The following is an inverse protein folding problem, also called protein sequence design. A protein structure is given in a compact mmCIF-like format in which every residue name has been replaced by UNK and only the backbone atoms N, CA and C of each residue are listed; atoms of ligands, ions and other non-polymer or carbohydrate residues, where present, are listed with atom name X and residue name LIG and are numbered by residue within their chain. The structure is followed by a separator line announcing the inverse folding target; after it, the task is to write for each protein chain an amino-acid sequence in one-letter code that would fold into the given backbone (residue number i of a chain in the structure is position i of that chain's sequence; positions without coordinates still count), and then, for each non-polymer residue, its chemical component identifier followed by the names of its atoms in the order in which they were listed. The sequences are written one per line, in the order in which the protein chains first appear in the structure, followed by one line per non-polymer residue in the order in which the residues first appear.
data_IF_265270950870
#
_entry.id   IF_265270950870
#
_cell.length_a   1.000
_cell.length_b   1.000
_cell.length_c   1.000
_cell.angle_alpha   90.00
_cell.angle_beta   90.00
_cell.angle_gamma   90.00
#
_symmetry.space_group_name_H-M   'P 1'
#
loop_
_entity.id
_entity.type
_entity.pdbx_description
1 polymer ?
#
# COMPACT_ATOMS: atom_id res chain seq x y z
N UNK A 1 14.64 -12.64 -29.37
CA UNK A 1 14.99 -11.71 -30.47
C UNK A 1 13.99 -10.73 -31.03
N UNK A 2 12.68 -11.05 -30.76
CA UNK A 2 10.99 -10.66 -31.72
C UNK A 2 11.26 -9.04 -30.46
N UNK A 3 11.11 -9.55 -29.09
CA UNK A 3 10.91 -8.66 -28.06
C UNK A 3 12.10 -7.47 -28.21
N UNK A 4 13.26 -7.71 -28.45
CA UNK A 4 14.06 -6.77 -28.51
C UNK A 4 14.07 -5.86 -29.55
N UNK A 5 13.77 -6.44 -30.58
CA UNK A 5 13.17 -5.90 -31.82
C UNK A 5 12.63 -4.80 -31.73
N UNK A 6 10.99 -4.88 -31.05
CA UNK A 6 9.95 -4.45 -30.76
C UNK A 6 10.23 -3.35 -29.82
N UNK A 7 11.37 -3.57 -28.70
CA UNK A 7 11.93 -2.58 -28.11
C UNK A 7 12.74 -1.69 -29.01
N UNK A 8 13.68 -1.72 -29.40
CA UNK A 8 14.30 -1.04 -30.21
C UNK A 8 13.66 -0.08 -30.90
N UNK A 9 12.48 -0.49 -31.83
CA UNK A 9 11.18 0.25 -32.67
C UNK A 9 10.53 0.97 -31.92
N UNK A 10 10.48 0.95 -31.19
CA UNK A 10 9.21 1.96 -29.86
C UNK A 10 10.37 3.15 -29.55
N UNK A 11 11.83 3.69 -29.95
CA UNK A 11 12.46 4.66 -29.71
C UNK A 11 12.53 5.14 -28.55
N UNK A 12 11.73 4.43 -27.85
CA UNK A 12 12.33 4.50 -25.80
C UNK A 12 13.97 4.05 -25.24
N UNK A 13 13.91 4.58 -24.33
CA UNK A 13 15.23 4.50 -23.72
C UNK A 13 14.71 2.87 -23.61
N UNK A 14 15.91 1.92 -23.70
CA UNK A 14 15.99 0.59 -23.13
C UNK A 14 17.08 -0.09 -22.04
N UNK A 15 17.27 -0.26 -20.71
CA UNK A 15 18.28 -1.05 -20.18
C UNK A 15 17.93 -2.07 -20.14
N UNK A 16 18.99 -3.45 -20.48
CA UNK A 16 18.67 -4.58 -20.22
C UNK A 16 19.33 -5.13 -18.58
N UNK A 17 18.36 -5.75 -18.14
CA UNK A 17 18.93 -6.43 -17.13
C UNK A 17 19.35 -7.75 -16.80
N UNK A 18 20.13 -8.03 -16.90
CA UNK A 18 20.96 -9.61 -17.13
C UNK A 18 20.53 -10.03 -15.76
N UNK A 19 19.79 -10.51 -15.37
CA UNK A 19 19.90 -11.43 -13.84
C UNK A 19 20.56 -12.55 -13.15
N UNK A 20 20.45 -12.93 -12.47
CA UNK A 20 21.13 -14.00 -11.80
C UNK A 20 23.21 -14.12 -12.02
N UNK A 21 23.49 -12.76 -12.07
CA UNK A 21 24.97 -12.90 -12.13
C UNK A 21 25.59 -13.01 -10.78
N UNK A 22 25.45 -14.22 -10.17
CA UNK A 22 25.71 -14.20 -8.72
C UNK A 22 27.42 -14.42 -8.52
N UNK A 23 27.52 -14.97 -9.97
CA UNK A 23 29.35 -14.98 -9.45
C UNK A 23 29.91 -14.00 -11.16
N UNK A 24 31.31 -13.76 -10.58
CA UNK A 24 31.81 -13.20 -11.72
C UNK A 24 32.36 -13.59 -13.02
N UNK A 25 31.87 -15.29 -13.55
CA UNK A 25 31.70 -16.18 -14.77
C UNK A 25 30.46 -15.57 -15.08
N UNK A 26 29.24 -15.29 -14.40
CA UNK A 26 28.01 -15.24 -14.82
C UNK A 26 27.70 -13.64 -14.98
N UNK A 27 28.73 -12.81 -14.70
CA UNK A 27 28.67 -11.19 -14.89
C UNK A 27 29.47 -11.36 -16.27
N UNK A 28 30.45 -12.16 -16.53
CA UNK A 28 31.38 -11.58 -17.95
C UNK A 28 30.50 -12.47 -18.71
N UNK A 29 29.45 -13.56 -18.65
CA UNK A 29 28.78 -13.68 -19.74
C UNK A 29 27.69 -13.09 -19.86
N UNK A 30 27.55 -11.92 -19.41
CA UNK A 30 26.60 -10.78 -19.75
C UNK A 30 27.25 -10.03 -20.91
N UNK A 31 28.06 -10.69 -21.45
CA UNK A 31 28.91 -10.39 -22.79
C UNK A 31 27.54 -10.34 -24.29
N UNK A 32 27.65 -11.92 -24.00
CA UNK A 32 26.73 -12.43 -24.98
C UNK A 32 25.12 -11.57 -24.97
N UNK A 33 24.32 -10.81 -24.34
CA UNK A 33 23.11 -10.30 -24.62
C UNK A 33 23.90 -8.68 -25.21
N UNK A 34 24.88 -8.55 -25.85
CA UNK A 34 25.39 -7.71 -26.71
C UNK A 34 24.87 -7.78 -28.41
N UNK A 35 24.81 -8.70 -28.57
CA UNK A 35 24.52 -9.25 -29.63
C UNK A 35 22.63 -8.68 -29.59
N UNK A 36 22.10 -8.46 -28.79
CA UNK A 36 20.28 -8.15 -29.05
C UNK A 36 20.28 -6.81 -29.28
N UNK A 37 21.48 -5.59 -29.16
CA UNK A 37 22.02 -4.11 -29.92
C UNK A 37 20.87 -3.11 -29.12
N UNK A 38 21.12 -3.23 -27.39
CA UNK A 38 21.12 -2.40 -26.59
C UNK A 38 22.20 -2.12 -25.88
N UNK A 39 22.73 -0.93 -25.89
CA UNK A 39 23.28 0.31 -25.52
C UNK A 39 23.98 -0.32 -24.11
N UNK A 40 22.83 -0.26 -23.06
CA UNK A 40 22.92 -0.11 -21.35
C UNK A 40 22.83 -1.60 -20.83
N UNK A 41 23.84 -2.77 -20.44
CA UNK A 41 23.51 -3.77 -20.19
C UNK A 41 24.26 -3.56 -19.11
N UNK A 42 22.91 -4.01 -18.23
CA UNK A 42 23.52 -4.53 -16.37
C UNK A 42 23.22 -5.78 -15.64
N UNK A 43 24.53 -6.41 -15.75
CA UNK A 43 24.87 -7.98 -14.73
C UNK A 43 24.19 -7.47 -13.77
N UNK A 44 23.28 -8.08 -13.05
CA UNK A 44 22.17 -7.73 -11.75
C UNK A 44 22.01 -9.12 -11.00
N UNK A 45 22.30 -9.33 -9.87
CA UNK A 45 22.19 -10.07 -8.63
C UNK A 45 21.03 -9.81 -7.88
N UNK A 46 19.62 -10.13 -8.40
CA UNK A 46 18.31 -9.61 -7.66
C UNK A 46 18.85 -10.19 -5.91
N UNK A 47 18.85 -11.59 -6.02
CA UNK A 47 19.16 -12.27 -4.49
C UNK A 47 20.22 -11.70 -3.79
N UNK A 48 21.28 -11.32 -4.65
CA UNK A 48 22.61 -10.50 -3.66
C UNK A 48 22.71 -9.46 -3.43
N UNK A 49 21.85 -8.18 -4.08
CA UNK A 49 21.58 -6.87 -4.47
C UNK A 49 22.77 -6.53 -4.69
N UNK A 50 23.61 -7.13 -5.76
CA UNK A 50 24.67 -6.97 -7.03
C UNK A 50 24.03 -6.24 -8.28
N UNK A 51 24.67 -4.76 -8.12
CA UNK A 51 24.36 -4.25 -9.72
C UNK A 51 22.71 -3.60 -9.89
N UNK A 52 22.18 -3.56 -9.03
CA UNK A 52 21.03 -3.62 -8.49
C UNK A 52 21.17 -1.59 -8.59
N UNK A 53 21.78 -0.58 -7.91
CA UNK A 53 22.14 0.41 -7.72
C UNK A 53 22.47 0.71 -9.04
N UNK A 54 23.59 0.88 -9.59
CA UNK A 54 23.64 1.33 -10.69
C UNK A 54 23.13 1.16 -12.01
N UNK A 55 21.77 -0.20 -11.85
CA UNK A 55 20.87 0.19 -13.02
C UNK A 55 19.83 1.22 -12.51
N UNK A 56 19.57 1.34 -11.24
CA UNK A 56 18.49 2.22 -10.59
C UNK A 56 19.05 4.09 -11.08
N UNK A 57 20.22 3.72 -10.57
CA UNK A 57 21.07 4.95 -10.80
C UNK A 57 21.26 5.76 -12.07
N UNK A 58 21.62 4.45 -13.31
CA UNK A 58 20.93 5.44 -14.39
C UNK A 58 19.92 4.90 -15.31
N UNK A 59 18.86 4.22 -14.77
CA UNK A 59 17.40 4.61 -14.68
C UNK A 59 17.07 5.74 -14.20
N UNK A 60 17.50 6.40 -13.32
CA UNK A 60 17.03 7.75 -13.12
C UNK A 60 17.82 9.14 -13.96
N UNK A 61 18.76 8.59 -14.47
CA UNK A 61 19.83 9.54 -15.56
C UNK A 61 18.64 9.73 -17.30
N UNK A 62 17.96 8.74 -17.32
CA UNK A 62 16.98 8.37 -18.10
C UNK A 62 15.93 9.05 -17.91
N UNK A 63 14.99 8.83 -16.75
CA UNK A 63 13.89 9.79 -17.02
C UNK A 63 13.94 10.84 -17.06
N UNK A 64 12.90 12.13 -17.87
CA UNK A 64 12.79 13.26 -18.21
C UNK A 64 13.41 13.53 -16.51
N UNK A 65 14.17 14.82 -16.93
CA UNK A 65 14.15 15.53 -15.95
C UNK A 65 12.46 15.67 -15.89
N UNK A 66 12.44 16.05 -14.51
CA UNK A 66 11.13 16.43 -13.94
C UNK A 66 10.81 17.96 -14.67
N UNK A 67 10.66 18.09 -15.61
CA UNK A 67 10.37 19.75 -16.44
C UNK A 67 9.31 19.85 -15.10
N UNK A 68 9.41 21.18 -14.96
CA UNK A 68 8.38 22.19 -14.12
C UNK A 68 7.18 21.43 -14.54
N UNK A 69 6.55 20.58 -14.18
CA UNK A 69 5.19 20.19 -14.48
C UNK A 69 4.52 21.38 -14.32
N UNK A 70 4.11 21.98 -15.31
CA UNK A 70 2.97 22.77 -15.54
C UNK A 70 1.68 22.43 -15.36
N UNK A 71 1.46 20.77 -14.84
CA UNK A 71 0.33 20.19 -14.16
C UNK A 71 1.00 21.01 -12.48
N UNK A 72 0.65 22.26 -12.20
CA UNK A 72 0.42 22.58 -11.07
C UNK A 72 -0.16 21.25 -10.24
N UNK A 73 1.22 20.41 -9.20
CA UNK A 73 0.68 19.07 -8.61
C UNK A 73 -0.31 19.82 -7.64
N UNK A 74 -1.22 19.51 -7.60
CA UNK A 74 -2.43 19.66 -7.19
C UNK A 74 -1.99 18.50 -6.01
N UNK A 75 -2.06 19.04 -4.86
CA UNK A 75 -1.45 18.11 -3.77
C UNK A 75 -2.16 16.21 -4.00
N UNK A 76 -1.62 15.56 -4.54
CA UNK A 76 -2.27 14.41 -4.76
C UNK A 76 -3.26 13.80 -3.63
N UNK A 77 -4.31 14.02 -3.65
CA UNK A 77 -5.61 13.11 -2.62
C UNK A 77 -5.46 12.38 -2.48
N UNK A 78 -4.72 11.75 -1.30
CA UNK A 78 -4.49 10.24 -0.85
C UNK A 78 -5.94 9.73 0.08
N UNK A 79 -6.74 8.90 -1.06
CA UNK A 79 -7.74 8.20 -0.47
C UNK A 79 -7.51 7.15 0.39
N UNK A 80 -8.26 7.62 2.03
CA UNK A 80 -7.95 6.60 2.80
C UNK A 80 -9.21 5.74 3.18
N UNK A 81 -9.13 4.19 3.39
CA UNK A 81 -10.73 3.73 3.73
C UNK A 81 -10.07 2.58 5.00
N UNK A 82 -11.22 3.13 6.06
CA UNK A 82 -10.70 2.41 7.54
C UNK A 82 -11.76 1.44 7.25
N UNK A 83 -11.29 -0.18 6.98
CA UNK A 83 -11.83 -1.46 7.30
C UNK A 83 -11.69 -2.65 8.32
N UNK A 84 -12.81 -3.53 8.11
CA UNK A 84 -12.91 -4.24 9.44
C UNK A 84 -13.95 -4.49 10.10
N UNK A 85 -13.99 -5.61 10.29
CA UNK A 85 -15.19 -6.20 11.35
C UNK A 85 -16.16 -5.41 11.90
N UNK A 86 -17.18 -5.59 12.34
CA UNK A 86 -17.95 -4.87 13.45
C UNK A 86 -17.26 -4.71 15.05
N UNK A 87 -17.12 -3.54 15.41
CA UNK A 87 -16.86 -3.46 16.68
C UNK A 87 -15.11 -3.63 16.95
N UNK A 88 -14.26 -3.49 15.71
CA UNK A 88 -13.44 -3.50 16.48
C UNK A 88 -12.51 -1.85 16.28
N UNK A 89 -13.41 -1.16 16.52
CA UNK A 89 -12.98 0.13 17.30
C UNK A 89 -12.59 1.28 15.95
N UNK A 90 -13.01 1.07 14.75
CA UNK A 90 -13.12 1.95 13.73
C UNK A 90 -13.53 3.00 13.77
N UNK A 91 -14.74 3.35 14.06
CA UNK A 91 -15.08 5.10 14.70
C UNK A 91 -14.14 5.51 15.73
N UNK A 92 -13.63 4.64 16.41
CA UNK A 92 -12.82 5.48 17.38
C UNK A 92 -11.79 6.29 16.76
N UNK A 93 -11.05 5.19 16.18
CA UNK A 93 -9.95 5.33 15.51
C UNK A 93 -10.11 6.87 14.63
N UNK A 94 -11.61 6.78 13.54
CA UNK A 94 -11.54 8.18 12.99
C UNK A 94 -11.85 8.77 13.93
N UNK A 95 -12.53 9.28 15.38
CA UNK A 95 -12.46 10.27 15.69
C UNK A 95 -11.19 10.56 16.61
N UNK A 96 -10.76 9.96 17.09
CA UNK A 96 -9.27 10.41 17.70
C UNK A 96 -8.33 10.49 16.59
N UNK A 97 -8.29 10.35 15.17
CA UNK A 97 -7.58 11.06 13.84
C UNK A 97 -8.17 12.38 14.13
N UNK A 98 -9.55 12.39 13.62
CA UNK A 98 -10.45 13.08 13.25
C UNK A 98 -10.07 14.89 14.78
N UNK A 99 -9.75 14.59 15.88
CA UNK A 99 -9.46 15.36 16.80
C UNK A 99 -8.06 15.45 17.30
N UNK A 100 -7.00 14.93 16.46
CA UNK A 100 -5.54 15.18 16.49
C UNK A 100 -5.33 16.95 16.48
N UNK A 101 -4.38 17.24 16.99
CA UNK A 101 -3.69 18.60 16.23
C UNK A 101 -2.97 18.64 15.11
N UNK A 102 -2.83 17.38 14.49
CA UNK A 102 -1.90 17.21 13.48
C UNK A 102 -2.84 16.96 12.50
N UNK A 103 -4.16 17.06 12.29
CA UNK A 103 -5.11 16.69 11.76
C UNK A 103 -6.12 17.72 11.46
N UNK A 104 -5.93 18.72 9.89
CA UNK A 104 -6.72 19.85 10.16
C UNK A 104 -8.72 18.97 8.90
N UNK A 105 -9.24 18.96 9.66
CA UNK A 105 -10.19 18.63 9.27
C UNK A 105 -11.37 19.62 8.38
N UNK A 106 -11.52 19.23 7.08
CA UNK A 106 -11.93 20.79 6.48
C UNK A 106 -13.11 20.74 6.07
N UNK A 107 -13.98 21.49 6.97
CA UNK A 107 -15.87 21.42 6.77
C UNK A 107 -16.00 21.73 5.27
N UNK A 108 -15.98 21.37 4.25
CA UNK A 108 -16.99 21.28 3.28
C UNK A 108 -18.66 21.14 3.31
N UNK A 109 -19.20 22.52 3.41
CA UNK A 109 -20.47 22.37 3.18
C UNK A 109 -20.82 22.02 1.67
N UNK A 110 -21.52 20.95 1.84
CA UNK A 110 -23.03 20.27 1.06
C UNK A 110 -22.39 19.70 -0.49
N UNK A 111 -22.37 18.76 -0.05
CA UNK A 111 -22.87 17.63 -0.87
C UNK A 111 -24.07 16.10 -0.36
N UNK A 112 -25.47 16.35 -0.62
CA UNK A 112 -26.17 15.73 -0.79
C UNK A 112 -25.83 13.95 -0.44
N UNK A 113 -26.65 13.36 0.40
CA UNK A 113 -27.60 12.10 1.17
C UNK A 113 -26.90 11.27 0.81
N UNK A 114 -25.84 10.64 0.15
CA UNK A 114 -25.16 9.45 -0.26
C UNK A 114 -23.19 9.53 0.17
N UNK A 115 -22.88 8.78 0.60
CA UNK A 115 -21.30 8.03 0.89
C UNK A 115 -20.80 9.68 1.63
N UNK A 116 -20.27 10.02 2.80
CA UNK A 116 -19.51 11.25 3.23
C UNK A 116 -18.29 11.11 2.97
N UNK A 117 -17.35 11.19 2.44
CA UNK A 117 -16.19 11.39 1.90
C UNK A 117 -15.82 12.42 3.04
N UNK A 118 -14.62 12.65 3.85
CA UNK A 118 -14.11 13.36 4.80
C UNK A 118 -12.93 14.11 4.01
N UNK A 119 -12.65 15.05 3.59
CA UNK A 119 -10.99 16.05 3.34
C UNK A 119 -10.69 16.34 4.74
N UNK A 120 -9.38 15.82 4.84
CA UNK A 120 -8.40 16.32 5.71
C UNK A 120 -6.79 16.44 5.46
N UNK A 121 -6.32 17.05 6.15
CA UNK A 121 -4.44 17.28 5.75
C UNK A 121 -4.26 17.37 7.21
N UNK A 122 -3.06 16.25 6.64
CA UNK A 122 -1.68 15.84 7.69
C UNK A 122 -0.75 16.94 7.56
N UNK A 123 0.10 16.97 8.50
CA UNK A 123 1.17 18.08 8.63
C UNK A 123 2.34 16.96 9.21
N UNK A 124 3.26 16.71 8.49
CA UNK A 124 4.56 16.23 9.26
C UNK A 124 5.61 16.51 8.85
N UNK A 125 6.55 16.74 9.83
CA UNK A 125 7.99 17.16 9.12
C UNK A 125 7.93 18.51 8.20
N UNK A 126 7.21 19.48 8.17
CA UNK A 126 6.68 20.46 7.22
C UNK A 126 6.11 20.08 5.85
N UNK A 127 5.95 18.66 5.76
CA UNK A 127 5.66 18.53 4.50
C UNK A 127 3.35 18.57 4.95
N UNK A 128 3.28 18.70 4.13
CA UNK A 128 1.57 18.80 4.01
C UNK A 128 1.32 18.03 2.99
N UNK A 129 -0.10 16.46 2.74
CA UNK A 129 -0.28 15.84 2.73
C UNK A 129 -2.07 15.45 2.58
N UNK A 130 -2.33 15.86 1.49
CA UNK A 130 -4.44 16.43 2.02
C UNK A 130 -4.57 14.95 1.25
N UNK A 131 -5.57 14.00 2.32
CA UNK A 131 -6.01 12.86 2.41
C UNK A 131 -7.85 13.24 2.49
N UNK A 132 -8.34 12.06 2.26
CA UNK A 132 -9.84 11.94 2.25
C UNK A 132 -10.02 10.50 2.81
N UNK A 133 -10.80 10.50 3.62
CA UNK A 133 -11.67 9.42 4.24
C UNK A 133 -12.66 9.14 3.64
N UNK A 134 -12.45 7.86 2.71
CA UNK A 134 -14.02 7.07 1.83
C UNK A 134 -14.80 6.43 3.10
N UNK A 135 -16.32 6.42 2.36
CA UNK A 135 -17.06 6.13 3.26
C UNK A 135 -17.06 5.64 4.33
N UNK A 136 -17.15 7.30 5.23
CA UNK A 136 -17.18 7.69 6.61
C UNK A 136 -18.74 7.79 7.07
N UNK A 137 -19.66 7.53 6.16
CA UNK A 137 -21.55 7.12 6.58
C UNK A 137 -21.69 5.80 7.09
N UNK A 138 -21.25 5.05 6.75
CA UNK A 138 -21.32 3.31 7.23
C UNK A 138 -20.81 3.65 9.14
N UNK A 139 -20.07 4.89 9.20
CA UNK A 139 -19.66 5.18 10.74
C UNK A 139 -20.26 5.69 11.57
N UNK A 140 -20.88 6.75 10.88
CA UNK A 140 -22.04 7.97 11.61
C UNK A 140 -22.91 7.06 12.04
N UNK A 141 -23.43 6.38 11.27
CA UNK A 141 -24.81 5.84 11.44
C UNK A 141 -25.44 4.69 12.39
N UNK A 142 -24.51 4.27 13.01
CA UNK A 142 -24.78 3.16 14.00
C UNK A 142 -25.34 3.62 15.56
N UNK A 143 -26.13 4.48 14.98
CA UNK A 143 -27.29 4.83 16.58
C UNK A 143 -28.84 4.11 16.30
N UNK A 144 -29.22 3.33 15.32
CA UNK A 144 -30.68 2.93 15.06
C UNK A 144 -30.96 2.16 14.12
N UNK A 145 -30.22 0.93 13.92
CA UNK A 145 -30.82 -0.43 13.75
C UNK A 145 -29.75 -1.40 13.50
N UNK A 146 -30.82 -2.18 13.96
CA UNK A 146 -30.21 -3.75 14.77
C UNK A 146 -29.94 -5.03 13.93
N UNK A 147 -30.63 -4.99 12.61
CA UNK A 147 -31.28 -5.77 11.42
C UNK A 147 -30.91 -6.46 10.51
N UNK A 148 -30.17 -5.71 9.64
CA UNK A 148 -29.74 -5.32 8.04
C UNK A 148 -28.62 -4.97 7.71
N UNK A 149 -27.30 -5.07 8.66
CA UNK A 149 -26.35 -4.60 8.68
C UNK A 149 -25.40 -5.72 7.87
N UNK A 150 -25.39 -6.54 8.00
CA UNK A 150 -23.78 -7.67 7.53
C UNK A 150 -23.94 -7.50 6.26
N UNK A 151 -24.78 -7.61 5.59
CA UNK A 151 -25.01 -7.89 4.24
C UNK A 151 -24.72 -6.44 3.54
N UNK A 152 -25.25 -5.11 3.99
CA UNK A 152 -24.58 -3.80 3.19
C UNK A 152 -23.12 -3.53 3.98
N UNK A 153 -22.68 -3.88 5.10
CA UNK A 153 -21.11 -3.51 5.63
C UNK A 153 -20.23 -4.18 4.64
N UNK A 154 -20.34 -5.56 3.93
CA UNK A 154 -18.84 -6.52 3.30
C UNK A 154 -19.46 -5.66 2.11
N UNK A 155 -20.57 -5.28 1.14
CA UNK A 155 -20.57 -4.42 -0.20
C UNK A 155 -20.00 -3.10 -0.23
N UNK A 156 -20.47 -2.53 0.90
CA UNK A 156 -19.91 -1.06 1.57
C UNK A 156 -18.17 -0.84 1.81
N UNK A 157 -17.88 -2.07 2.30
CA UNK A 157 -16.12 -2.02 2.34
C UNK A 157 -15.23 -2.52 1.01
N UNK A 158 -16.14 -3.47 0.35
CA UNK A 158 -15.64 -3.60 -1.28
C UNK A 158 -15.49 -2.56 -1.59
N UNK A 159 -17.00 -1.72 -1.86
CA UNK A 159 -16.41 -0.09 -2.94
C UNK A 159 -15.72 0.77 -1.88
N UNK A 160 -15.47 0.68 -1.03
CA UNK A 160 -14.21 1.47 0.06
C UNK A 160 -13.35 1.17 -0.55
N UNK A 161 -13.01 -0.22 -0.67
CA UNK A 161 -11.35 -0.72 -0.98
C UNK A 161 -11.45 -0.19 -2.28
N UNK A 162 -11.98 -0.77 -3.49
CA UNK A 162 -11.97 -0.16 -4.59
C UNK A 162 -11.50 1.15 -5.15
N UNK A 163 -12.04 2.20 -4.15
CA UNK A 163 -11.96 3.54 -4.46
C UNK A 163 -10.55 4.14 -3.57
N UNK A 164 -10.18 2.93 -2.58
CA UNK A 164 -9.07 3.97 -1.78
C UNK A 164 -7.71 3.85 -2.78
N UNK A 165 -6.83 4.27 -1.89
CA UNK A 165 -5.08 4.61 -2.41
C UNK A 165 -4.46 3.21 -1.31
N UNK A 166 -4.93 3.87 -0.04
CA UNK A 166 -4.59 2.73 1.24
C UNK A 166 -5.76 2.43 2.09
N UNK A 167 -5.60 1.14 2.40
CA UNK A 167 -6.95 0.53 2.89
C UNK A 167 -6.25 0.36 4.24
N UNK A 168 -6.86 0.61 5.57
CA UNK A 168 -6.06 0.85 6.83
C UNK A 168 -7.07 -0.64 7.32
N UNK A 169 -6.55 -2.04 7.71
CA UNK A 169 -7.62 -2.91 8.46
C UNK A 169 -6.79 -3.18 9.75
N UNK A 170 -8.11 -2.79 10.18
CA UNK A 170 -8.64 -2.51 11.59
C UNK A 170 -8.71 -3.71 12.08
N UNK A 171 -7.82 -4.29 13.35
CA UNK A 171 -7.98 -6.06 13.57
C UNK A 171 -8.01 -5.48 14.80
N UNK A 172 -8.57 -6.39 16.14
CA UNK A 172 -8.91 -6.49 17.68
C UNK A 172 -7.74 -6.92 17.90
N UNK A 173 -7.28 -6.51 18.85
CA UNK A 173 -5.99 -7.11 19.93
C UNK A 173 -6.32 -8.53 20.72
N UNK A 174 -7.73 -8.56 21.18
CA UNK A 174 -8.00 -9.00 22.57
C UNK A 174 -8.80 -10.36 21.84
N UNK A 175 -9.13 -10.52 20.21
CA UNK A 175 -9.94 -11.83 19.96
C UNK A 175 -8.93 -12.07 18.40
N UNK A 176 -7.82 -11.55 18.65
CA UNK A 176 -6.98 -11.45 17.25
C UNK A 176 -7.67 -11.72 15.52
N UNK A 177 -6.69 -12.19 14.93
CA UNK A 177 -7.34 -12.25 13.29
C UNK A 177 -8.19 -13.49 13.76
N UNK A 178 -9.34 -13.34 12.73
CA UNK A 178 -10.58 -14.31 12.69
C UNK A 178 -10.71 -14.13 10.90
N UNK A 179 -11.69 -15.28 10.42
CA UNK A 179 -11.97 -15.66 9.46
C UNK A 179 -12.33 -14.10 8.24
N UNK A 180 -13.59 -13.59 9.10
CA UNK A 180 -13.40 -12.11 8.11
C UNK A 180 -12.19 -11.36 7.94
N UNK A 181 -11.26 -10.77 9.14
CA UNK A 181 -10.55 -10.25 8.79
C UNK A 181 -9.49 -10.63 7.51
N UNK A 182 -9.50 -11.87 7.57
CA UNK A 182 -8.49 -12.65 6.25
C UNK A 182 -9.22 -12.19 5.08
N UNK A 183 -11.17 -12.59 5.41
CA UNK A 183 -11.32 -12.35 4.02
C UNK A 183 -11.29 -10.68 3.82
N UNK A 184 -11.34 -10.07 4.25
CA UNK A 184 -11.40 -8.23 4.18
C UNK A 184 -9.63 -8.51 3.52
N UNK A 185 -8.97 -8.51 3.80
CA UNK A 185 -7.07 -9.04 3.93
C UNK A 185 -7.09 -9.32 2.28
N UNK A 186 -8.16 -10.38 1.93
CA UNK A 186 -7.91 -11.17 0.56
C UNK A 186 -8.12 -9.66 -0.35
N UNK A 187 -9.50 -9.37 -0.63
CA UNK A 187 -10.10 -8.55 -0.99
C UNK A 187 -8.91 -6.85 -0.90
N UNK A 188 -8.94 -6.62 0.07
CA UNK A 188 -7.69 -5.42 -0.41
C UNK A 188 -6.43 -5.82 -1.28
N UNK A 189 -5.72 -7.10 -1.23
CA UNK A 189 -5.17 -7.98 -2.02
C UNK A 189 -5.40 -7.97 -3.30
N UNK A 190 -6.39 -8.40 -3.91
CA UNK A 190 -7.15 -8.48 -4.60
C UNK A 190 -7.12 -7.26 -5.82
N UNK A 191 -7.57 -6.72 -4.78
CA UNK A 191 -7.53 -4.94 -5.86
C UNK A 191 -5.99 -4.01 -5.87
N UNK A 192 -5.45 -4.72 -5.32
CA UNK A 192 -3.79 -4.17 -5.53
C UNK A 192 -4.01 -3.00 -4.52
N UNK A 193 -4.42 -2.59 -3.81
CA UNK A 193 -4.38 -1.73 -2.41
C UNK A 193 -3.54 -1.07 -1.79
N UNK A 194 -2.72 -0.91 -1.07
CA UNK A 194 -1.74 -0.71 -0.16
C UNK A 194 -2.34 -0.28 1.13
N UNK A 195 -1.22 -1.73 2.18
CA UNK A 195 -2.70 -1.91 3.24
C UNK A 195 -1.59 -1.26 5.01
N UNK A 196 -1.99 -0.66 5.09
CA UNK A 196 -1.86 -0.56 6.82
C UNK A 196 -3.09 -1.31 7.30
N UNK A 197 -2.10 -2.48 8.83
CA UNK A 197 -2.75 -3.14 9.60
C UNK A 197 -2.41 -2.52 11.22
N UNK A 198 -3.91 -2.22 11.67
CA UNK A 198 -3.81 -1.90 12.70
C UNK A 198 -4.40 -2.59 13.86
N UNK A 199 -3.79 -3.60 14.78
CA UNK A 199 -3.81 -3.69 16.00
C UNK A 199 -4.64 -2.86 17.14
N UNK A 200 -5.91 -2.66 17.13
CA UNK A 200 -6.47 -1.97 18.21
C UNK A 200 -6.87 -2.55 19.25
N UNK A 201 -7.43 -1.70 20.92
CA UNK A 201 -7.65 -2.47 21.78
C UNK A 201 -6.10 -2.96 22.39
N UNK A 202 -5.36 -2.88 22.34
CA UNK A 202 -3.74 -3.50 22.49
C UNK A 202 -4.04 -3.31 23.94
N UNK A 203 -4.39 -2.36 24.68
CA UNK A 203 -4.90 -1.81 26.38
C UNK A 203 -5.62 -3.23 27.09
N UNK A 204 -6.44 -3.38 26.50
CA UNK A 204 -7.12 -4.87 26.94
C UNK A 204 -6.42 -5.99 26.95
N UNK A 205 -5.58 -5.89 26.58
CA UNK A 205 -4.51 -7.33 26.75
C UNK A 205 -3.58 -7.51 27.33
N UNK A 206 -3.61 -8.54 28.10
CA UNK A 206 -2.79 -8.87 29.54
C UNK A 206 -1.38 -9.23 28.46
N UNK A 207 -0.18 -9.12 29.68
CA UNK A 207 1.00 -8.70 28.99
C UNK A 207 1.52 -9.83 28.60
N UNK A 208 1.12 -11.30 28.96
CA UNK A 208 1.55 -12.78 28.08
C UNK A 208 1.15 -12.72 26.89
N UNK A 209 -0.13 -12.03 26.54
CA UNK A 209 -0.81 -12.20 25.01
C UNK A 209 -0.30 -11.75 24.51
N UNK A 210 0.05 -10.12 24.95
CA UNK A 210 1.06 -9.21 23.88
C UNK A 210 2.94 -9.78 23.48
N UNK A 211 3.19 -10.41 24.59
CA UNK A 211 4.61 -11.18 24.43
C UNK A 211 4.30 -12.42 23.11
N UNK A 212 2.92 -13.28 24.01
CA UNK A 212 2.98 -14.32 22.94
C UNK A 212 2.64 -14.03 21.23
N UNK A 213 1.80 -13.19 20.82
CA UNK A 213 1.41 -12.27 19.51
C UNK A 213 2.72 -11.49 18.87
N UNK A 214 3.35 -10.73 19.54
CA UNK A 214 4.86 -10.42 19.07
C UNK A 214 5.73 -11.56 18.32
N UNK A 215 5.69 -12.45 19.57
CA UNK A 215 6.74 -14.08 19.20
C UNK A 215 6.18 -14.35 17.43
N UNK A 216 4.40 -14.62 17.67
CA UNK A 216 4.08 -15.26 16.44
C UNK A 216 4.17 -14.12 15.32
N UNK A 217 4.35 -13.49 15.14
CA UNK A 217 4.68 -12.46 14.04
C UNK A 217 5.68 -12.66 13.79
N UNK A 218 7.04 -12.20 14.59
CA UNK A 218 7.98 -12.16 14.25
C UNK A 218 8.35 -13.63 13.44
N UNK A 219 7.78 -14.81 14.05
CA UNK A 219 8.10 -16.16 13.47
C UNK A 219 7.34 -16.41 12.01
N UNK A 220 5.93 -15.96 11.86
CA UNK A 220 5.52 -15.78 10.20
C UNK A 220 6.73 -15.19 9.50
N UNK A 221 6.77 -13.59 9.82
CA UNK A 221 7.64 -12.96 9.30
C UNK A 221 8.91 -13.96 8.52
N UNK A 222 9.33 -15.10 9.55
CA UNK A 222 11.00 -15.78 9.26
C UNK A 222 10.30 -16.67 8.35
N UNK A 223 9.06 -17.07 8.23
CA UNK A 223 8.71 -18.29 7.46
C UNK A 223 8.65 -17.79 6.14
N UNK A 224 7.99 -16.41 6.13
CA UNK A 224 7.38 -16.14 4.65
C UNK A 224 8.52 -15.44 3.64
N UNK A 225 9.83 -15.49 4.29
CA UNK A 225 11.28 -14.68 3.75
C UNK A 225 11.34 -16.17 2.88
N UNK A 226 11.42 -17.21 3.99
CA UNK A 226 11.97 -18.69 3.82
C UNK A 226 11.29 -19.06 2.70
N UNK A 227 9.96 -18.48 2.14
CA UNK A 227 8.87 -19.57 0.91
C UNK A 227 9.21 -18.73 -0.50
N UNK A 228 9.24 -17.35 -0.37
CA UNK A 228 10.26 -16.60 -1.33
C UNK A 228 11.38 -16.77 -1.56
N UNK A 229 12.37 -17.53 -1.00
CA UNK A 229 13.64 -17.58 -1.25
C UNK A 229 13.83 -19.34 -1.82
N UNK A 230 12.32 -19.96 -2.03
CA UNK A 230 12.53 -21.01 -3.01
C UNK A 230 11.71 -21.09 -4.51
#
# INVERSE_FOLDING_TARGET
EEVAQHLRQSGKPTLLAVNKADHQTAADNAVEFTALGFEHIFPVSALHDRGTSVLMDTTLEHLPEAGESTLNPQPSTLNLAIVGRPNVGKSSIINALTQSDRVIVSEIPGTTRDAVDVPFTIETEGRVQHCQLIDTAGLRKKRRVKDSLEYFSVTRTAEAIKRCDIAVLVVDAETGIVEQDKKIADLITRNHRACIVVINKWDLTTDAVKEARKKEIVSRRKKDRHRDDR
#
